data_IF_189925609858
#
_entry.id   IF_189925609858
#
_cell.length_a   1.000
_cell.length_b   1.000
_cell.length_c   1.000
_cell.angle_alpha   90.00
_cell.angle_beta   90.00
_cell.angle_gamma   90.00
#
_symmetry.space_group_name_H-M   'P 1'
#
loop_
_entity.id
_entity.type
_entity.pdbx_description
1 polymer ?
#
# COMPACT_ATOMS: atom_id res chain seq x y z
N UNK A 1 -21.87 15.99 -28.40
CA UNK A 1 -20.40 16.40 -29.18
C UNK A 1 -19.52 16.01 -27.54
N UNK A 2 -18.78 14.87 -28.10
CA UNK A 2 -18.50 14.22 -27.67
C UNK A 2 -16.85 15.20 -26.50
N UNK A 3 -16.44 14.71 -25.28
CA UNK A 3 -15.39 15.30 -24.46
C UNK A 3 -14.64 15.28 -25.31
N UNK A 4 -14.64 16.54 -25.80
CA UNK A 4 -13.31 17.44 -26.34
C UNK A 4 -11.59 17.38 -25.43
N UNK A 5 -11.77 17.46 -24.45
CA UNK A 5 -10.14 17.53 -23.72
C UNK A 5 -10.38 16.75 -22.28
N UNK A 6 -8.76 16.28 -22.14
CA UNK A 6 -9.12 16.04 -20.94
C UNK A 6 -9.21 17.09 -19.64
N UNK A 7 -9.08 18.34 -19.63
CA UNK A 7 -9.47 19.28 -19.04
C UNK A 7 -10.40 19.60 -18.84
N UNK A 8 -11.48 19.65 -19.54
CA UNK A 8 -12.86 19.43 -19.35
C UNK A 8 -13.39 18.21 -18.29
N UNK A 9 -12.93 17.26 -18.47
CA UNK A 9 -13.18 15.87 -17.92
C UNK A 9 -12.68 16.65 -16.42
N UNK A 10 -11.52 16.87 -16.55
CA UNK A 10 -11.10 17.54 -14.76
C UNK A 10 -12.45 18.52 -14.30
N UNK A 11 -12.49 19.47 -15.36
CA UNK A 11 -13.31 20.98 -15.28
C UNK A 11 -15.05 20.55 -15.22
N UNK A 12 -15.33 19.25 -14.95
CA UNK A 12 -16.52 19.06 -15.13
C UNK A 12 -17.50 19.18 -13.84
N UNK A 13 -17.25 20.80 -13.29
CA UNK A 13 -17.97 21.10 -12.49
C UNK A 13 -18.10 20.35 -10.60
N UNK A 14 -19.25 20.28 -10.37
CA UNK A 14 -19.74 19.46 -9.42
C UNK A 14 -19.94 18.01 -9.31
N UNK A 15 -19.91 17.28 -10.41
CA UNK A 15 -19.49 16.02 -10.50
C UNK A 15 -18.11 15.16 -10.79
N UNK A 16 -17.34 15.96 -11.35
CA UNK A 16 -15.44 15.48 -11.52
C UNK A 16 -14.91 15.31 -9.36
N UNK A 17 -15.62 16.32 -8.89
CA UNK A 17 -15.04 16.26 -7.16
C UNK A 17 -15.72 14.56 -6.33
N UNK A 18 -16.85 14.34 -7.00
CA UNK A 18 -17.25 12.89 -6.82
C UNK A 18 -16.34 11.98 -7.25
N UNK A 19 -16.15 12.09 -8.62
CA UNK A 19 -15.67 10.91 -9.09
C UNK A 19 -14.28 10.57 -9.09
N UNK A 20 -13.54 11.82 -8.64
CA UNK A 20 -11.93 11.74 -8.19
C UNK A 20 -12.08 11.74 -6.48
N UNK A 21 -12.73 11.86 -5.74
CA UNK A 21 -12.87 11.45 -4.39
C UNK A 21 -13.18 9.63 -3.92
N UNK A 22 -14.26 9.08 -5.28
CA UNK A 22 -14.16 7.96 -5.23
C UNK A 22 -13.39 7.21 -5.68
N UNK A 23 -12.49 7.38 -6.78
CA UNK A 23 -11.05 7.27 -7.28
C UNK A 23 -10.19 7.24 -6.09
N UNK A 24 -10.12 8.25 -5.91
CA UNK A 24 -9.24 8.41 -4.45
C UNK A 24 -9.38 7.29 -3.49
N UNK A 25 -10.63 7.53 -2.97
CA UNK A 25 -10.60 6.32 -1.77
C UNK A 25 -10.54 5.40 -2.22
N UNK A 26 -10.95 4.54 -3.48
CA UNK A 26 -10.91 3.40 -3.90
C UNK A 26 -9.09 3.44 -3.74
N UNK A 27 -8.45 4.09 -4.47
CA UNK A 27 -6.87 4.02 -4.78
C UNK A 27 -6.12 4.03 -2.81
N UNK A 28 -6.88 4.28 -2.01
CA UNK A 28 -6.51 4.15 -0.70
C UNK A 28 -6.86 2.97 -0.20
N UNK A 29 -7.95 2.37 -0.70
CA UNK A 29 -8.30 1.08 0.00
C UNK A 29 -7.09 -0.11 -0.27
N UNK A 30 -6.86 0.03 -2.17
CA UNK A 30 -6.14 -1.07 -2.92
C UNK A 30 -4.41 -0.72 -1.95
N UNK A 31 -4.24 0.89 -1.81
CA UNK A 31 -3.15 0.81 -1.02
C UNK A 31 -3.02 0.11 -0.16
N UNK A 32 -3.95 0.60 0.82
CA UNK A 32 -3.66 0.01 2.27
C UNK A 32 -3.84 -1.63 1.58
N UNK A 33 -4.58 -2.66 1.41
CA UNK A 33 -5.03 -3.87 1.40
C UNK A 33 -3.44 -4.13 0.72
N UNK A 34 -2.66 -3.45 -0.13
CA UNK A 34 -1.29 -3.74 -0.37
C UNK A 34 0.12 -3.95 0.15
N UNK A 35 -0.20 -2.62 0.87
CA UNK A 35 0.86 -1.81 2.21
C UNK A 35 0.61 -3.14 3.22
N UNK A 36 -0.81 -3.03 3.44
CA UNK A 36 -0.56 -3.82 4.79
C UNK A 36 0.58 -5.52 5.23
N UNK A 37 0.14 -6.54 3.75
CA UNK A 37 0.47 -7.60 3.79
C UNK A 37 2.09 -7.56 3.74
N UNK A 38 2.75 -6.04 2.97
CA UNK A 38 4.24 -5.88 2.16
C UNK A 38 4.80 -5.55 4.20
N UNK A 39 4.37 -4.80 4.79
CA UNK A 39 4.98 -4.45 5.82
C UNK A 39 4.69 -5.53 6.82
N UNK A 40 3.65 -6.93 7.00
CA UNK A 40 4.24 -7.90 8.06
C UNK A 40 4.58 -8.81 7.50
N UNK A 41 4.94 -9.26 6.10
CA UNK A 41 5.85 -9.59 5.48
C UNK A 41 7.61 -9.60 5.98
N UNK A 42 7.73 -7.89 6.02
CA UNK A 42 9.15 -7.15 6.31
C UNK A 42 9.37 -7.58 7.62
N UNK A 43 8.38 -7.29 8.91
CA UNK A 43 8.00 -7.51 10.10
C UNK A 43 8.79 -9.22 10.58
N UNK A 44 7.77 -9.85 9.72
CA UNK A 44 8.44 -11.30 10.10
C UNK A 44 9.63 -11.70 9.73
N UNK A 45 10.07 -11.42 8.69
CA UNK A 45 11.59 -11.64 8.21
C UNK A 45 12.42 -11.05 9.08
N UNK A 46 12.41 -9.94 9.78
CA UNK A 46 12.85 -9.69 10.65
C UNK A 46 13.00 -10.24 11.74
N UNK A 47 11.92 -10.51 12.58
CA UNK A 47 11.94 -11.04 13.42
C UNK A 47 12.95 -12.60 13.52
N UNK A 48 12.16 -13.35 12.26
CA UNK A 48 12.66 -14.81 12.18
C UNK A 48 14.46 -14.55 12.01
N UNK A 49 14.96 -13.23 11.48
CA UNK A 49 16.63 -12.91 11.73
C UNK A 49 17.17 -12.85 12.66
N UNK A 50 16.62 -12.12 13.60
CA UNK A 50 16.62 -11.84 15.02
C UNK A 50 16.36 -13.44 16.00
N UNK A 51 15.74 -13.86 16.03
CA UNK A 51 15.63 -15.50 16.58
C UNK A 51 16.82 -15.94 16.11
N UNK A 52 17.33 -16.41 14.46
CA UNK A 52 18.19 -17.40 14.32
C UNK A 52 19.59 -16.64 14.99
N UNK A 53 19.76 -15.47 15.61
CA UNK A 53 21.21 -14.38 15.59
C UNK A 53 20.97 -15.39 17.21
N UNK A 54 19.95 -15.22 17.47
CA UNK A 54 19.79 -15.24 19.28
C UNK A 54 20.03 -17.06 19.29
N UNK A 55 19.47 -17.74 18.24
CA UNK A 55 19.68 -19.42 18.70
C UNK A 55 21.39 -19.43 18.38
N UNK A 56 22.15 -19.11 17.19
CA UNK A 56 23.26 -19.40 17.10
C UNK A 56 24.36 -18.28 17.94
N UNK A 57 24.02 -17.68 19.23
CA UNK A 57 24.59 -17.03 20.24
C UNK A 57 24.47 -18.31 21.71
N UNK A 58 23.25 -19.05 21.51
CA UNK A 58 23.05 -19.91 22.42
C UNK A 58 23.07 -21.46 21.94
N UNK A 59 23.73 -21.22 20.58
CA UNK A 59 23.87 -22.99 20.52
C UNK A 59 25.15 -23.30 21.03
N UNK A 60 25.64 -23.97 22.37
CA UNK A 60 26.97 -24.34 23.04
C UNK A 60 27.63 -24.66 22.06
N UNK A 61 29.03 -23.80 21.82
CA UNK A 61 30.14 -24.55 21.90
C UNK A 61 30.79 -25.69 21.90
N UNK A 62 30.23 -26.80 21.20
CA UNK A 62 30.96 -28.09 21.55
C UNK A 62 32.05 -28.10 20.80
#
# INVERSE_FOLDING_TARGET
>A
MEFNSFAEFIAMGKHGLYIWLSYGITAVIIAVNVVQPILRRRRLMKEQAQRLRREKHNAPSA
#
